data_IF_354973724113
#
_entry.id   IF_354973724113
#
_cell.length_a   1.000
_cell.length_b   1.000
_cell.length_c   1.000
_cell.angle_alpha   90.00
_cell.angle_beta   90.00
_cell.angle_gamma   90.00
#
_symmetry.space_group_name_H-M   'P 1'
#
loop_
_entity.id
_entity.type
_entity.pdbx_description
1 polymer ?
#
# COMPACT_ATOMS: atom_id res chain seq x y z
N UNK A 1 -5.90 26.37 -9.34
CA UNK A 1 -7.18 25.86 -10.22
C UNK A 1 -7.97 25.50 -8.93
N UNK A 2 -7.67 24.45 -8.52
CA UNK A 2 -9.00 24.19 -6.78
C UNK A 2 -9.11 24.72 -5.58
N UNK A 3 -10.24 24.94 -5.42
CA UNK A 3 -10.83 25.63 -4.21
C UNK A 3 -9.85 24.81 -3.21
N UNK A 4 -9.61 25.68 -1.91
CA UNK A 4 -9.18 25.02 -0.73
C UNK A 4 -10.01 24.47 -0.08
N UNK A 5 -10.46 23.02 0.68
CA UNK A 5 -8.96 22.35 1.06
C UNK A 5 -8.69 21.10 -0.02
N UNK A 6 -9.65 21.45 -1.23
CA UNK A 6 -8.79 20.57 -2.51
C UNK A 6 -7.86 20.81 -2.88
N UNK A 7 -7.09 21.72 -3.23
CA UNK A 7 -5.70 21.85 -3.64
C UNK A 7 -4.51 21.54 -2.69
N UNK A 8 -5.25 21.43 -1.45
CA UNK A 8 -4.25 21.28 -0.46
C UNK A 8 -4.41 19.53 -0.24
N UNK A 9 -5.33 19.03 -0.44
CA UNK A 9 -5.73 17.34 -0.20
C UNK A 9 -5.26 17.00 -1.42
N UNK A 10 -5.16 17.16 -2.72
CA UNK A 10 -4.75 17.10 -3.80
C UNK A 10 -3.06 16.82 -4.26
N UNK A 11 -2.48 17.99 -3.53
CA UNK A 11 -1.52 18.26 -3.52
C UNK A 11 -0.52 17.18 -2.48
N UNK A 12 -1.07 17.20 -1.67
CA UNK A 12 -0.56 16.14 -0.31
C UNK A 12 -0.62 14.21 -0.83
N UNK A 13 -2.14 14.51 -1.59
CA UNK A 13 -2.04 12.85 -2.49
C UNK A 13 -0.63 12.67 -3.51
N UNK A 14 -1.05 13.91 -4.32
CA UNK A 14 0.44 13.64 -5.71
C UNK A 14 1.93 13.75 -4.47
N UNK A 15 2.08 14.32 -4.28
CA UNK A 15 3.20 15.19 -3.58
C UNK A 15 3.89 14.47 -2.21
N UNK A 16 2.44 13.26 -1.68
CA UNK A 16 3.40 13.35 -0.36
C UNK A 16 3.30 14.77 0.83
N UNK A 17 3.06 16.32 0.62
CA UNK A 17 2.68 16.90 1.39
C UNK A 17 1.99 16.83 2.20
N UNK A 18 2.26 16.70 3.74
CA UNK A 18 1.36 16.96 4.30
C UNK A 18 1.08 18.24 5.92
N UNK A 19 2.40 18.84 5.12
CA UNK A 19 2.19 20.16 6.58
C UNK A 19 1.21 21.22 5.41
N UNK A 20 0.81 20.84 4.58
CA UNK A 20 0.12 21.88 3.62
C UNK A 20 -1.59 21.49 3.80
N UNK A 21 -1.47 20.50 4.89
CA UNK A 21 -3.05 19.80 4.91
C UNK A 21 -3.82 20.54 6.28
N UNK A 22 -4.73 20.99 6.30
CA UNK A 22 -5.33 21.24 7.36
C UNK A 22 -5.53 20.33 8.64
N UNK A 23 -5.58 20.53 9.56
CA UNK A 23 -5.53 19.43 11.38
C UNK A 23 -6.44 18.67 10.86
N UNK A 24 -7.50 19.27 10.86
CA UNK A 24 -8.91 18.33 11.02
C UNK A 24 -9.00 17.12 9.49
N UNK A 25 -8.86 17.43 8.58
CA UNK A 25 -8.83 16.69 7.46
C UNK A 25 -7.45 15.70 8.04
N UNK A 26 -6.51 16.23 8.25
CA UNK A 26 -5.12 14.98 8.91
C UNK A 26 -5.78 14.08 10.26
N UNK A 27 -6.37 14.66 11.12
CA UNK A 27 -7.16 14.14 11.95
C UNK A 27 -8.16 12.93 12.04
N UNK A 28 -9.13 13.32 10.57
CA UNK A 28 -9.90 12.60 10.01
C UNK A 28 -9.71 11.01 9.50
N UNK A 29 -8.44 11.35 8.57
CA UNK A 29 -7.98 10.07 8.43
C UNK A 29 -7.37 9.38 9.17
N UNK A 30 -6.58 9.68 10.30
CA UNK A 30 -5.88 9.07 11.16
C UNK A 30 -6.76 8.32 12.37
N UNK A 31 -8.01 8.86 12.34
CA UNK A 31 -9.14 8.14 13.09
C UNK A 31 -9.69 6.93 12.32
N UNK A 32 -9.96 7.35 11.43
CA UNK A 32 -10.76 6.01 9.74
C UNK A 32 -9.51 4.99 9.85
N UNK A 33 -7.94 5.07 10.11
CA UNK A 33 -6.47 4.20 9.94
C UNK A 33 -6.26 4.88 8.46
N UNK A 34 -6.49 5.56 8.06
CA UNK A 34 -6.12 5.72 6.48
C UNK A 34 -5.08 6.82 6.40
N UNK A 35 -4.46 7.19 7.48
CA UNK A 35 -3.28 8.26 7.47
C UNK A 35 -2.23 7.57 6.75
N UNK A 36 -2.06 6.46 6.30
CA UNK A 36 -0.94 6.00 5.19
C UNK A 36 -1.30 6.41 3.96
N UNK A 37 -2.61 6.53 3.55
CA UNK A 37 -3.06 7.42 2.02
C UNK A 37 -2.34 8.94 1.97
N UNK A 38 -2.70 9.99 3.21
CA UNK A 38 -1.90 10.95 3.37
C UNK A 38 -0.24 11.07 3.15
N UNK A 39 0.25 9.71 2.83
CA UNK A 39 1.64 9.87 2.97
C UNK A 39 2.23 8.78 0.89
N UNK A 40 3.04 9.50 0.28
CA UNK A 40 3.60 8.82 -0.64
C UNK A 40 3.88 7.44 -0.55
N UNK A 41 2.78 6.53 -1.18
CA UNK A 41 3.26 5.35 -0.82
C UNK A 41 3.34 4.28 -1.93
N UNK A 42 3.37 2.90 -1.59
CA UNK A 42 3.90 1.65 -2.94
C UNK A 42 2.17 1.69 -4.06
N UNK A 43 1.46 2.34 -3.70
CA UNK A 43 -0.26 2.63 -4.54
C UNK A 43 0.87 3.82 -5.57
N UNK A 44 1.29 4.55 -5.66
CA UNK A 44 1.61 5.69 -6.24
C UNK A 44 2.39 5.69 -7.03
N UNK A 45 3.46 4.77 -6.58
CA UNK A 45 4.72 3.86 -7.64
C UNK A 45 3.83 3.11 -8.68
N UNK A 46 2.56 2.18 -8.65
CA UNK A 46 1.97 0.94 -8.93
C UNK A 46 1.49 1.38 -10.17
N UNK A 47 0.64 2.76 -9.54
CA UNK A 47 -0.24 3.68 -11.06
C UNK A 47 1.02 4.54 -11.39
N UNK A 48 1.92 5.01 -11.72
CA UNK A 48 2.28 5.23 -12.91
C UNK A 48 3.13 4.18 -13.60
N UNK A 49 3.46 3.16 -12.82
CA UNK A 49 4.19 2.25 -13.56
C UNK A 49 2.91 1.82 -14.14
N UNK A 50 1.41 1.56 -14.14
CA UNK A 50 0.49 1.03 -14.89
C UNK A 50 0.59 2.19 -15.63
N UNK A 51 0.38 3.24 -15.78
CA UNK A 51 0.09 4.21 -17.30
C UNK A 51 1.09 4.31 -17.76
N UNK A 52 2.21 4.05 -17.17
CA UNK A 52 3.29 4.07 -18.51
C UNK A 52 3.15 2.85 -18.95
N UNK A 53 3.09 1.19 -18.70
CA UNK A 53 2.82 0.10 -19.37
C UNK A 53 1.30 0.57 -20.28
N UNK A 54 0.09 1.14 -19.73
CA UNK A 54 -0.32 1.51 -20.90
C UNK A 54 -0.06 2.00 -22.31
N UNK A 55 0.75 3.31 -22.14
CA UNK A 55 0.97 3.92 -22.65
C UNK A 55 1.75 3.67 -23.65
N UNK A 56 2.82 2.56 -23.57
CA UNK A 56 3.44 1.85 -24.34
C UNK A 56 3.08 0.66 -25.06
N UNK A 57 1.73 -0.03 -24.40
CA UNK A 57 0.91 -0.81 -25.04
C UNK A 57 0.15 -0.13 -26.38
N UNK A 58 -0.26 1.37 -26.37
CA UNK A 58 -1.02 2.23 -27.28
C UNK A 58 0.30 2.19 -28.25
N UNK A 59 1.30 2.95 -27.96
CA UNK A 59 3.04 3.19 -28.42
C UNK A 59 3.57 1.97 -29.57
N UNK A 60 3.14 0.78 -29.07
CA UNK A 60 3.54 -0.79 -29.55
C UNK A 60 4.95 -0.88 -29.26
N UNK A 61 5.76 0.08 -28.34
CA UNK A 61 7.45 -0.07 -27.83
C UNK A 61 7.36 -1.42 -27.73
N UNK A 62 8.50 -1.97 -27.99
CA UNK A 62 9.58 -3.21 -27.50
C UNK A 62 9.44 -3.62 -26.03
N UNK A 63 9.16 -4.44 -25.21
CA UNK A 63 9.00 -4.65 -24.13
C UNK A 63 10.73 -4.35 -22.85
N UNK A 64 11.57 -4.46 -24.08
CA UNK A 64 12.82 -4.19 -23.59
C UNK A 64 13.11 -2.35 -23.52
N UNK A 65 12.56 -1.87 -24.51
CA UNK A 65 12.30 0.03 -24.20
C UNK A 65 11.64 1.06 -23.28
N UNK A 66 10.63 -0.18 -23.33
CA UNK A 66 9.47 0.18 -22.33
C UNK A 66 10.00 0.23 -20.79
N UNK A 67 10.79 -0.75 -20.56
CA UNK A 67 11.79 -1.15 -19.50
C UNK A 67 12.54 0.32 -19.02
N UNK A 68 13.59 0.48 -19.94
CA UNK A 68 14.53 1.35 -20.14
C UNK A 68 13.98 2.88 -19.88
N UNK A 69 12.47 2.79 -20.54
CA UNK A 69 11.92 4.15 -20.10
C UNK A 69 11.07 4.13 -18.61
N UNK A 70 10.76 3.09 -18.57
CA UNK A 70 10.17 3.28 -17.26
C UNK A 70 10.79 3.32 -16.11
N UNK A 71 12.36 3.09 -15.97
CA UNK A 71 13.06 2.48 -14.81
C UNK A 71 13.39 4.29 -14.58
N UNK A 72 14.09 5.47 -15.17
CA UNK A 72 14.53 6.69 -15.15
C UNK A 72 13.40 7.25 -14.47
N UNK A 73 12.15 7.22 -15.13
CA UNK A 73 10.91 7.66 -14.72
C UNK A 73 10.11 7.43 -13.13
N UNK A 74 10.41 6.47 -12.74
CA UNK A 74 10.33 5.77 -11.60
C UNK A 74 11.07 6.09 -10.40
N UNK A 75 12.50 6.26 -10.95
CA UNK A 75 13.40 6.60 -10.18
C UNK A 75 13.32 8.70 -10.02
N UNK A 76 12.95 9.07 -10.57
CA UNK A 76 12.65 10.44 -10.53
C UNK A 76 11.77 10.69 -10.15
N UNK A 77 10.41 9.99 -10.24
CA UNK A 77 9.47 10.34 -9.26
C UNK A 77 9.60 9.66 -7.40
N UNK A 78 10.85 8.88 -7.50
CA UNK A 78 11.19 8.58 -6.08
C UNK A 78 12.21 9.92 -5.38
N UNK A 79 12.90 10.49 -6.61
CA UNK A 79 13.49 11.49 -6.25
C UNK A 79 12.28 12.77 -5.90
N UNK A 80 11.44 13.20 -6.88
CA UNK A 80 10.64 14.73 -6.27
C UNK A 80 9.82 14.12 -5.04
N UNK A 81 9.79 12.87 -5.04
CA UNK A 81 8.71 12.81 -3.23
C UNK A 81 9.56 12.63 -2.24
N UNK A 82 11.20 12.88 -2.35
CA UNK A 82 11.94 13.26 -1.15
C UNK A 82 12.48 12.02 -0.88
N UNK A 83 12.52 10.78 -1.98
CA UNK A 83 12.94 9.84 -0.98
C UNK A 83 12.43 8.63 -0.01
N UNK A 84 10.93 9.19 -0.22
CA UNK A 84 10.37 8.37 1.01
C UNK A 84 11.02 6.85 1.41
N UNK A 85 10.86 6.22 2.74
CA UNK A 85 11.46 5.09 2.15
C UNK A 85 9.89 3.76 1.74
N UNK A 86 8.47 4.43 2.07
CA UNK A 86 7.50 3.37 0.78
C UNK A 86 8.14 3.27 -0.78
N UNK A 87 8.37 4.45 -0.82
CA UNK A 87 8.27 4.93 -2.33
C UNK A 87 9.91 3.75 -2.95
N UNK A 88 10.72 4.37 -2.03
CA UNK A 88 11.99 3.60 -2.22
C UNK A 88 12.03 1.81 -2.38
N UNK A 89 10.68 1.55 -1.53
CA UNK A 89 10.73 -0.05 -1.25
C UNK A 89 10.20 -0.60 -2.78
N UNK A 90 8.67 0.68 -2.89
CA UNK A 90 8.03 0.62 -4.00
C UNK A 90 8.61 -0.05 -5.68
N UNK A 91 9.80 1.20 -5.49
CA UNK A 91 10.51 1.61 -6.77
C UNK A 91 11.51 0.35 -6.61
N UNK A 92 12.34 0.04 -6.04
CA UNK A 92 13.01 -1.37 -6.01
C UNK A 92 12.13 -2.39 -6.40
N UNK A 93 11.13 -3.13 -5.83
CA UNK A 93 10.19 -4.35 -5.87
C UNK A 93 9.82 -4.01 -7.92
N UNK A 94 9.69 -2.65 -8.19
CA UNK A 94 9.19 -2.82 -9.35
C UNK A 94 10.51 -2.96 -10.84
N UNK A 95 11.62 -2.49 -10.16
CA UNK A 95 12.62 -2.71 -10.73
C UNK A 95 13.16 -3.85 -11.11
N UNK A 96 13.60 -4.57 -9.62
CA UNK A 96 13.81 -6.09 -9.18
C UNK A 96 12.78 -6.92 -10.37
N UNK A 97 11.05 -6.32 -10.64
CA UNK A 97 10.46 -7.02 -10.93
C UNK A 97 10.36 -6.72 -12.67
N UNK A 98 10.66 -5.86 -13.24
CA UNK A 98 10.70 -5.60 -14.44
C UNK A 98 12.12 -5.95 -14.98
N UNK A 99 13.53 -6.14 -14.18
CA UNK A 99 14.04 -6.70 -14.58
C UNK A 99 14.62 -8.29 -14.69
N UNK A 100 13.84 -8.96 -13.72
CA UNK A 100 13.25 -10.16 -13.98
C UNK A 100 12.92 -10.71 -15.37
N UNK A 101 11.30 -9.69 -15.31
CA UNK A 101 10.58 -10.04 -17.10
C UNK A 101 11.23 -9.66 -18.31
N UNK A 102 13.03 -8.75 -18.15
CA UNK A 102 13.38 -8.66 -19.33
C UNK A 102 14.55 -9.65 -19.69
N UNK A 103 15.18 -10.21 -18.51
CA UNK A 103 16.14 -11.75 -18.66
C UNK A 103 15.06 -12.81 -19.11
N UNK A 104 13.70 -12.99 -19.11
CA UNK A 104 12.68 -14.07 -19.05
C UNK A 104 12.84 -14.90 -18.22
N UNK A 105 12.82 -14.36 -16.49
CA UNK A 105 12.71 -15.20 -15.45
C UNK A 105 11.26 -14.74 -14.67
N UNK A 106 10.44 -15.90 -14.80
CA UNK A 106 9.06 -15.69 -13.93
C UNK A 106 9.57 -15.68 -12.18
N UNK A 107 10.18 -14.20 -11.89
CA UNK A 107 10.35 -14.78 -10.46
C UNK A 107 9.17 -13.97 -9.41
N UNK A 108 8.96 -15.23 -8.17
CA UNK A 108 7.45 -14.83 -7.38
C UNK A 108 8.16 -13.75 -6.71
N UNK A 109 6.34 -13.22 -6.55
CA UNK A 109 6.59 -11.91 -5.61
C UNK A 109 7.61 -11.79 -4.05
N UNK A 110 7.40 -12.95 -3.77
CA UNK A 110 7.81 -13.07 -2.62
C UNK A 110 9.68 -13.51 -2.53
N UNK A 111 10.36 -13.69 -3.79
CA UNK A 111 11.58 -13.66 -4.07
C UNK A 111 11.71 -11.78 -4.26
N UNK A 112 11.23 -11.32 -5.44
CA UNK A 112 11.33 -9.77 -5.35
C UNK A 112 11.23 -9.03 -4.03
N UNK A 113 10.73 -9.69 -2.99
CA UNK A 113 10.56 -9.02 -1.67
C UNK A 113 11.56 -9.46 -0.69
N UNK A 114 12.00 -10.68 -1.09
CA UNK A 114 13.18 -11.13 -0.25
C UNK A 114 14.50 -10.26 -0.85
N UNK A 115 14.87 -10.07 -2.04
CA UNK A 115 15.77 -9.33 -2.83
C UNK A 115 15.73 -8.18 -2.45
N UNK A 116 14.57 -7.04 -2.27
CA UNK A 116 14.46 -5.85 -2.12
C UNK A 116 15.14 -5.62 -0.76
N UNK A 117 14.56 -6.26 0.27
CA UNK A 117 14.57 -6.97 2.04
C UNK A 117 16.69 -6.76 1.72
N UNK A 118 16.88 -7.63 1.09
CA UNK A 118 18.05 -7.76 1.41
C UNK A 118 19.41 -6.50 0.58
N UNK A 119 18.98 -5.90 -0.49
CA UNK A 119 19.73 -4.95 -0.82
C UNK A 119 19.38 -3.79 0.22
N UNK A 120 18.47 -3.46 0.41
CA UNK A 120 18.17 -2.47 2.02
C UNK A 120 18.56 -2.26 2.77
N UNK A 121 19.19 -3.54 3.56
CA UNK A 121 19.80 -4.18 4.70
C UNK A 121 21.11 -3.95 5.09
N UNK A 122 21.41 -4.28 3.16
CA UNK A 122 22.76 -4.48 2.56
C UNK A 122 23.43 -2.61 3.20
N UNK A 123 22.79 -1.72 2.57
CA UNK A 123 22.80 -0.11 2.41
C UNK A 123 22.59 0.22 4.00
N UNK A 124 21.38 -0.28 5.05
CA UNK A 124 21.18 0.24 6.09
C UNK A 124 20.77 -0.53 7.27
N UNK A 125 21.34 -1.60 7.41
CA UNK A 125 21.10 -2.23 8.26
C UNK A 125 19.83 -2.40 9.83
N UNK A 126 20.24 -1.26 10.34
CA UNK A 126 19.35 -0.16 11.07
C UNK A 126 17.72 -0.08 10.58
N UNK A 127 17.62 -0.07 9.30
CA UNK A 127 16.48 -0.05 8.51
C UNK A 127 15.25 -1.22 9.20
N UNK A 128 15.69 -2.25 9.57
CA UNK A 128 14.98 -3.66 10.42
C UNK A 128 14.73 -3.34 11.23
N UNK A 129 14.90 -2.25 12.17
CA UNK A 129 14.10 -1.43 13.43
C UNK A 129 13.48 -0.30 13.08
N UNK A 130 13.08 0.13 12.05
CA UNK A 130 12.06 1.13 11.62
C UNK A 130 10.46 0.53 11.23
N UNK A 131 9.78 0.87 12.41
CA UNK A 131 8.53 0.25 11.88
C UNK A 131 7.88 0.71 11.04
N UNK A 132 8.49 1.38 9.91
CA UNK A 132 8.33 1.63 8.46
C UNK A 132 8.39 0.95 7.58
N UNK A 133 9.54 0.33 7.76
CA UNK A 133 10.36 -1.10 6.84
C UNK A 133 9.42 -2.13 7.38
N UNK A 134 8.90 -2.27 8.66
CA UNK A 134 8.55 -3.64 8.85
C UNK A 134 7.33 -3.56 8.47
N UNK A 135 6.13 -2.58 9.05
CA UNK A 135 4.98 -2.77 8.34
C UNK A 135 4.45 -3.14 7.07
N UNK A 136 5.79 -2.35 6.28
CA UNK A 136 5.68 -2.49 4.96
C UNK A 136 5.94 -4.02 4.28
N UNK A 137 6.94 -4.40 4.16
CA UNK A 137 7.37 -5.82 4.39
C UNK A 137 6.58 -6.96 4.78
N UNK A 138 5.92 -6.78 5.93
CA UNK A 138 5.05 -7.64 6.57
C UNK A 138 3.68 -7.39 5.83
N UNK A 139 3.48 -6.34 5.70
CA UNK A 139 1.99 -6.00 4.89
C UNK A 139 1.72 -6.84 3.41
N UNK A 140 3.20 -6.78 2.56
CA UNK A 140 3.41 -7.35 1.40
C UNK A 140 3.39 -8.68 1.84
N UNK A 141 4.12 -9.60 2.52
CA UNK A 141 4.13 -10.50 2.88
C UNK A 141 2.82 -11.28 3.18
N UNK A 142 2.07 -10.31 3.89
CA UNK A 142 0.75 -11.29 4.26
C UNK A 142 0.01 -11.02 3.13
N UNK A 143 0.19 -10.53 2.40
CA UNK A 143 -0.96 -10.18 1.03
C UNK A 143 -0.35 -11.15 -0.08
N UNK A 144 0.58 -11.58 -0.40
CA UNK A 144 1.48 -12.82 -1.12
C UNK A 144 0.93 -14.35 -0.79
N UNK A 145 1.37 -13.75 0.87
CA UNK A 145 0.87 -15.40 1.67
C UNK A 145 -0.76 -15.93 1.83
N UNK A 146 -1.41 -14.77 2.65
CA UNK A 146 -2.47 -14.99 2.84
C UNK A 146 -4.05 -14.89 2.04
N UNK A 147 -4.04 -14.11 0.91
CA UNK A 147 -5.05 -13.93 0.04
C UNK A 147 -5.39 -14.93 -1.09
N UNK A 148 -4.63 -16.02 -1.32
CA UNK A 148 -4.75 -16.91 -1.79
C UNK A 148 -5.90 -17.75 -0.89
N UNK A 149 -5.57 -17.80 0.39
CA UNK A 149 -6.48 -18.77 1.91
C UNK A 149 -7.87 -18.19 1.59
N UNK A 150 -7.91 -16.30 1.80
CA UNK A 150 -8.83 -15.65 1.84
C UNK A 150 -10.13 -15.91 0.60
N UNK A 151 -9.32 -16.05 -0.67
CA UNK A 151 -10.36 -16.62 -1.63
C UNK A 151 -11.08 -17.39 -1.50
N UNK A 152 -10.32 -18.24 -1.45
CA UNK A 152 -11.05 -19.82 -1.44
C UNK A 152 -12.43 -19.66 -0.40
N UNK A 153 -11.89 -18.81 0.95
CA UNK A 153 -13.15 -19.14 1.80
C UNK A 153 -14.08 -17.69 1.87
N UNK A 154 -13.72 -17.05 1.09
CA UNK A 154 -14.46 -16.14 0.70
C UNK A 154 -15.07 -16.09 -0.85
N UNK A 155 -15.45 -17.49 -1.30
CA UNK A 155 -16.01 -18.42 -2.51
C UNK A 155 -17.24 -17.38 -3.64
N UNK A 156 -17.96 -16.92 -1.78
CA UNK A 156 -19.62 -16.50 -1.84
C UNK A 156 -19.66 -15.16 -2.01
N UNK A 157 -18.96 -14.22 -2.09
CA UNK A 157 -18.98 -12.94 -2.66
C UNK A 157 -18.25 -12.75 -4.25
N UNK A 158 -19.09 -11.84 -5.04
CA UNK A 158 -18.36 -11.62 -6.30
C UNK A 158 -17.36 -11.30 -6.31
N UNK A 159 -16.76 -11.53 -8.04
CA UNK A 159 -14.92 -11.73 -8.54
C UNK A 159 -14.65 -10.09 -7.32
N UNK A 160 -15.31 -9.38 -8.10
CA UNK A 160 -15.10 -7.41 -8.18
C UNK A 160 -14.83 -7.25 -6.19
N UNK A 161 -15.46 -8.06 -5.89
CA UNK A 161 -15.24 -7.67 -4.12
C UNK A 161 -14.31 -8.41 -3.75
N UNK A 162 -14.03 -9.60 -3.85
CA UNK A 162 -13.42 -10.90 -3.48
C UNK A 162 -12.29 -10.62 -3.12
N UNK A 163 -11.37 -10.23 -4.40
CA UNK A 163 -10.44 -10.23 -4.81
C UNK A 163 -9.63 -8.72 -3.49
N UNK A 164 -10.12 -7.44 -3.93
CA UNK A 164 -10.12 -6.56 -3.42
C UNK A 164 -9.95 -6.43 -1.41
N UNK A 165 -11.00 -7.03 -1.23
CA UNK A 165 -11.25 -7.57 0.21
C UNK A 165 -10.42 -8.43 1.22
N UNK A 166 -9.65 -9.77 0.09
CA UNK A 166 -9.13 -10.28 0.60
C UNK A 166 -7.48 -10.03 0.61
N UNK A 167 -6.86 -9.10 -0.31
CA UNK A 167 -6.06 -8.19 -0.11
C UNK A 167 -5.81 -7.14 0.71
N UNK A 168 -7.06 -6.35 1.15
CA UNK A 168 -6.83 -5.50 2.20
C UNK A 168 -7.17 -6.28 3.23
N UNK A 169 -7.34 -7.38 3.40
CA UNK A 169 -7.74 -8.25 4.84
C UNK A 169 -6.51 -9.10 5.50
N UNK A 170 -5.95 -9.53 4.19
CA UNK A 170 -4.66 -9.73 4.74
C UNK A 170 -3.81 -9.19 4.93
N UNK A 171 -3.60 -7.84 4.27
CA UNK A 171 -2.29 -7.19 4.36
C UNK A 171 -2.79 -6.50 6.05
N UNK A 172 -3.90 -6.17 6.22
CA UNK A 172 -4.98 -5.75 8.14
C UNK A 172 -3.80 -6.90 8.98
N UNK A 173 -4.78 -8.33 8.95
CA UNK A 173 -4.16 -9.19 9.58
C UNK A 173 -2.61 -9.25 9.64
N UNK A 174 -2.10 -8.59 9.12
CA UNK A 174 -0.24 -8.48 9.08
C UNK A 174 0.17 -7.77 10.11
N UNK A 175 -0.31 -6.58 9.54
CA UNK A 175 -0.01 -5.21 10.04
C UNK A 175 -0.17 -4.75 11.70
N UNK A 176 -1.75 -5.46 12.15
CA UNK A 176 -2.51 -4.92 13.21
C UNK A 176 -1.70 -5.58 14.28
N UNK A 177 -1.08 -6.61 14.79
CA UNK A 177 -0.43 -6.63 15.73
C UNK A 177 0.49 -5.84 15.94
N UNK A 178 1.33 -5.37 15.12
CA UNK A 178 2.27 -3.92 14.94
C UNK A 178 2.55 -3.14 15.32
N UNK A 179 0.68 -2.73 14.44
CA UNK A 179 0.56 -1.53 14.89
C UNK A 179 -0.16 -1.46 16.53
N UNK A 180 -0.59 -2.39 17.10
CA UNK A 180 -0.86 -2.68 18.21
C UNK A 180 0.32 -2.24 19.33
N UNK A 181 1.58 -2.80 18.71
CA UNK A 181 2.66 -2.75 19.49
C UNK A 181 3.26 -1.23 19.70
N UNK A 182 3.20 -0.74 18.24
CA UNK A 182 3.77 0.36 18.33
C UNK A 182 3.11 1.60 18.65
N UNK A 183 2.07 1.63 18.41
CA UNK A 183 1.15 3.26 17.95
C UNK A 183 -0.07 2.67 19.25
N UNK A 184 -0.77 1.37 20.25
CA UNK A 184 -1.37 1.39 20.50
C UNK A 184 -2.52 1.53 20.61
N UNK A 185 -2.79 1.45 19.10
CA UNK A 185 -4.00 1.74 18.41
C UNK A 185 -4.52 0.73 17.77
N UNK A 186 -5.63 -0.06 17.36
CA UNK A 186 -6.52 -1.09 16.39
C UNK A 186 -7.44 -0.49 15.07
N UNK A 187 -7.09 0.02 14.18
CA UNK A 187 -7.86 0.68 13.22
C UNK A 187 -8.80 -0.80 12.80
N UNK A 188 -9.56 -0.74 13.25
CA UNK A 188 -10.61 -2.48 12.78
C UNK A 188 -11.23 -2.14 11.37
N UNK A 189 -11.88 -0.73 11.64
CA UNK A 189 -12.91 0.18 10.61
C UNK A 189 -11.94 0.03 9.46
N UNK A 190 -10.45 0.37 9.43
CA UNK A 190 -9.46 0.26 8.80
C UNK A 190 -9.39 -0.33 7.59
N UNK A 191 -9.86 -1.56 7.22
CA UNK A 191 -10.40 -2.82 6.02
C UNK A 191 -11.50 -2.18 5.33
N UNK A 192 -12.86 -1.73 6.24
CA UNK A 192 -14.17 -1.22 5.58
C UNK A 192 -13.75 0.35 4.45
N UNK A 193 -12.69 1.10 5.45
CA UNK A 193 -13.01 2.00 4.83
C UNK A 193 -11.93 2.16 3.71
N UNK A 194 -10.53 1.34 3.69
CA UNK A 194 -9.88 1.18 3.15
C UNK A 194 -10.18 0.52 1.53
N UNK A 195 -10.85 -0.32 1.18
CA UNK A 195 -11.77 -0.75 -0.31
C UNK A 195 -12.30 0.63 -0.13
N UNK A 196 -13.12 1.55 0.41
CA UNK A 196 -13.87 2.14 -0.25
C UNK A 196 -12.88 3.58 -0.77
N UNK A 197 -12.20 4.00 0.08
CA UNK A 197 -11.50 4.99 -0.09
C UNK A 197 -10.19 4.73 -1.00
N UNK A 198 -9.31 3.69 -0.96
CA UNK A 198 -8.50 2.84 -2.00
C UNK A 198 -8.68 3.12 -3.44
N UNK A 199 -9.97 3.17 -4.05
CA UNK A 199 -10.35 3.67 -5.34
C UNK A 199 -10.23 4.93 -5.48
N UNK A 200 -10.91 5.58 -5.02
CA UNK A 200 -10.93 7.34 -4.93
C UNK A 200 -9.95 7.88 -5.01
N UNK A 201 -8.51 7.39 -4.11
CA UNK A 201 -7.13 7.77 -4.02
C UNK A 201 -6.82 6.96 -5.55
N UNK A 202 -7.04 6.22 -6.04
CA UNK A 202 -6.45 6.29 -7.37
C UNK A 202 -6.86 6.65 -8.52
N UNK A 203 -8.24 6.99 -8.33
CA UNK A 203 -8.88 8.04 -9.21
C UNK A 203 -7.98 9.58 -8.96
N UNK A 204 -8.21 9.50 -7.99
CA UNK A 204 -8.19 11.27 -7.94
C UNK A 204 -6.32 11.34 -8.20
N UNK A 205 -5.53 10.26 -8.04
CA UNK A 205 -4.28 10.14 -8.43
C UNK A 205 -3.74 9.95 -9.61
N UNK A 206 -5.01 8.91 -10.55
CA UNK A 206 -4.76 9.25 -11.98
C UNK A 206 -5.39 10.53 -12.40
N UNK A 207 -6.57 11.09 -11.93
CA UNK A 207 -7.01 12.52 -12.66
C UNK A 207 -5.80 13.38 -12.22
N UNK A 208 -5.27 13.51 -11.42
CA UNK A 208 -4.48 14.38 -10.62
C UNK A 208 -2.71 14.66 -12.04
N UNK A 209 -2.26 13.16 -11.55
CA UNK A 209 -1.34 12.87 -12.77
C UNK A 209 -1.37 13.45 -14.05
N UNK A 210 -2.53 13.22 -15.08
CA UNK A 210 -3.41 13.12 -16.25
C UNK A 210 -3.56 14.53 -16.09
N UNK A 211 -3.89 15.57 -15.05
CA UNK A 211 -4.52 17.21 -15.34
C UNK A 211 -3.00 17.82 -15.28
N UNK A 212 -1.26 17.32 -14.78
CA UNK A 212 -0.22 17.95 -14.85
C UNK A 212 0.25 17.80 -16.45
N UNK A 213 0.21 16.12 -16.81
CA UNK A 213 0.68 16.32 -17.84
C UNK A 213 -0.08 16.82 -19.61
N UNK A 214 -1.52 17.32 -18.84
CA UNK A 214 -2.37 17.91 -19.94
C UNK A 214 -1.58 19.42 -19.60
N UNK A 215 -1.62 19.60 -18.47
CA UNK A 215 -1.50 21.05 -18.51
C UNK A 215 -0.18 21.54 -19.01
N UNK A 216 1.01 20.98 -19.46
CA UNK A 216 2.48 20.87 -20.29
C UNK A 216 1.85 21.29 -21.79
N UNK A 217 0.23 20.92 -22.25
CA UNK A 217 0.03 21.07 -23.57
C UNK A 217 -0.79 22.27 -23.71
N UNK A 218 -2.06 22.29 -22.46
CA UNK A 218 -3.69 23.00 -22.91
C UNK A 218 -3.63 22.98 -21.33
N UNK A 219 -4.11 24.45 -20.93
CA UNK A 219 -4.15 24.82 -19.55
C UNK A 219 -5.82 24.71 -19.55
N UNK A 220 -6.64 24.79 -20.71
CA UNK A 220 -7.73 24.42 -20.73
C UNK A 220 -8.29 23.28 -20.39
N UNK A 221 -7.45 22.33 -20.85
CA UNK A 221 -7.62 20.84 -21.07
C UNK A 221 -7.42 20.41 -19.31
N UNK A 222 -6.52 20.46 -18.32
CA UNK A 222 -5.72 20.07 -17.80
C UNK A 222 -7.32 20.85 -16.33
N UNK A 223 -7.38 22.08 -16.41
CA UNK A 223 -8.34 22.78 -16.03
C UNK A 223 -10.03 21.77 -16.03
N UNK A 224 -10.14 21.13 -17.05
CA UNK A 224 -11.48 19.71 -17.20
C UNK A 224 -11.23 18.70 -16.77
N UNK A 225 -9.86 18.10 -16.38
CA UNK A 225 -9.67 17.17 -15.64
C UNK A 225 -9.38 17.27 -13.90
N UNK A 226 -8.69 18.88 -13.73
CA UNK A 226 -9.07 19.14 -12.55
C UNK A 226 -10.45 19.34 -11.96
N UNK A 227 -11.64 19.76 -12.50
CA UNK A 227 -12.84 20.08 -12.29
C UNK A 227 -13.52 18.40 -11.90
N UNK A 228 -12.88 17.32 -12.75
CA UNK A 228 -13.39 16.32 -12.88
C UNK A 228 -12.75 15.73 -11.08
N UNK A 229 -11.80 16.15 -10.98
CA UNK A 229 -10.87 15.46 -9.62
C UNK A 229 -11.08 16.08 -8.60
N UNK A 230 -12.09 17.24 -8.80
CA UNK A 230 -12.70 17.99 -7.43
C UNK A 230 -13.73 17.10 -6.63
N UNK A 231 -14.38 16.79 -8.23
CA UNK A 231 -15.82 15.78 -7.62
C UNK A 231 -14.90 14.12 -6.61
N UNK A 232 -14.16 13.88 -7.33
CA UNK A 232 -13.41 12.81 -6.97
C UNK A 232 -12.93 12.69 -5.07
N UNK A 233 -12.43 14.22 -5.45
CA UNK A 233 -11.85 14.83 -3.69
C UNK A 233 -12.63 14.82 -2.81
N UNK A 234 -13.78 15.33 -3.28
CA UNK A 234 -15.21 15.76 -2.46
C UNK A 234 -15.79 14.49 -2.04
N UNK A 235 -15.90 13.72 -2.61
CA UNK A 235 -16.63 11.95 -2.42
C UNK A 235 -15.73 11.72 -1.46
N UNK A 236 -14.23 11.53 -0.99
CA UNK A 236 -13.44 10.99 -0.92
C UNK A 236 -13.22 11.61 0.84
N UNK A 237 -13.23 13.03 0.73
CA UNK A 237 -13.55 13.61 1.98
C UNK A 237 -14.64 13.73 2.82
N UNK A 238 -16.19 13.60 1.91
CA UNK A 238 -17.50 13.23 2.47
C UNK A 238 -17.43 11.65 2.95
N UNK A 239 -16.68 10.73 2.67
CA UNK A 239 -16.70 9.47 2.95
C UNK A 239 -15.51 9.67 4.28
N UNK A 240 -14.40 9.92 4.22
CA UNK A 240 -13.75 9.67 5.10
C UNK A 240 -14.22 11.08 6.50
N UNK A 241 -15.05 11.94 6.63
CA UNK A 241 -15.78 12.94 8.04
C UNK A 241 -16.85 11.87 8.51
N UNK A 242 -17.76 11.13 7.11
CA UNK A 242 -19.12 10.33 7.58
C UNK A 242 -18.02 9.27 8.35
N UNK A 243 -17.18 8.55 8.32
CA UNK A 243 -16.52 7.79 8.77
C UNK A 243 -15.61 8.19 10.35
N UNK A 244 -15.22 9.49 9.72
CA UNK A 244 -14.95 10.31 11.81
C UNK A 244 -16.04 10.87 12.22
N UNK A 245 -17.46 11.08 11.95
CA UNK A 245 -18.50 11.26 12.39
C UNK A 245 -18.81 10.33 13.67
N UNK A 246 -18.25 9.19 14.13
CA UNK A 246 -18.13 8.63 15.54
C UNK A 246 -17.63 9.77 16.27
N UNK A 247 -17.82 10.83 16.71
CA UNK A 247 -17.81 11.60 17.59
C UNK A 247 -18.08 11.02 19.31
N UNK A 248 -18.98 10.05 19.42
CA UNK A 248 -19.58 9.52 20.11
C UNK A 248 -17.85 9.01 21.20
N UNK A 249 -16.90 9.36 21.89
CA UNK A 249 -16.04 8.51 22.81
C UNK A 249 -16.33 6.73 22.47
N UNK A 250 -17.68 6.13 22.56
CA UNK A 250 -18.12 5.23 22.80
C UNK A 250 -17.81 4.09 21.38
N UNK A 251 -18.09 5.15 20.57
CA UNK A 251 -17.86 4.60 19.06
C UNK A 251 -16.33 4.85 19.01
N UNK A 252 -15.83 6.14 18.82
CA UNK A 252 -14.50 5.73 18.60
C UNK A 252 -13.57 5.27 19.29
N UNK A 253 -13.62 4.39 20.30
CA UNK A 253 -13.09 3.30 21.18
C UNK A 253 -13.62 1.75 20.40
N UNK A 254 -14.62 1.63 19.76
CA UNK A 254 -15.12 0.91 18.60
C UNK A 254 -14.16 0.72 17.54
N UNK A 255 -14.30 1.54 16.95
CA UNK A 255 -13.41 1.98 15.63
C UNK A 255 -12.13 1.60 15.76
N UNK A 256 -11.59 2.49 16.78
CA UNK A 256 -10.03 2.26 17.26
C UNK A 256 -9.59 2.12 18.90
N UNK A 257 -10.30 1.30 19.07
CA UNK A 257 -9.75 1.03 20.71
C UNK A 257 -8.37 1.32 21.25
N UNK A 258 -8.19 2.44 21.84
CA UNK A 258 -6.69 2.40 22.51
C UNK A 258 -6.50 1.40 23.54
N UNK A 259 -5.36 0.82 22.78
CA UNK A 259 -5.15 -0.53 24.16
C UNK A 259 -3.96 0.35 24.92
N UNK A 260 -3.71 -0.15 26.11
CA UNK A 260 -2.28 0.10 26.72
C UNK A 260 -1.49 -0.84 26.59
N UNK A 261 -0.70 -1.00 27.48
CA UNK A 261 0.54 -1.30 26.90
C UNK A 261 0.75 -2.82 26.68
N UNK A 262 0.62 -2.74 24.75
CA UNK A 262 0.19 -4.18 24.26
C UNK A 262 1.69 -5.01 24.28
N UNK A 263 1.36 -6.17 25.06
CA UNK A 263 2.67 -7.12 25.57
C UNK A 263 3.18 -7.58 24.48
N UNK A 264 4.75 -7.79 24.30
CA UNK A 264 5.69 -8.81 22.98
C UNK A 264 4.93 -10.10 23.05
N UNK A 265 4.48 -11.02 24.17
CA UNK A 265 4.16 -12.46 24.11
C UNK A 265 3.11 -12.60 23.08
N UNK A 266 2.63 -11.45 22.70
CA UNK A 266 1.18 -11.80 21.80
C UNK A 266 1.83 -12.02 20.60
N UNK A 267 2.75 -11.11 20.32
CA UNK A 267 3.48 -11.79 18.74
C UNK A 267 3.69 -12.58 18.62
N UNK A 268 4.78 -13.18 19.36
CA UNK A 268 5.18 -14.37 19.48
C UNK A 268 4.34 -15.61 19.59
N UNK A 269 2.80 -15.50 20.27
CA UNK A 269 1.69 -16.61 19.58
C UNK A 269 0.80 -16.27 18.53
N UNK A 270 0.86 -14.65 17.83
CA UNK A 270 -0.74 -14.12 17.08
C UNK A 270 0.50 -14.76 15.56
N UNK A 271 1.30 -14.41 15.52
CA UNK A 271 2.32 -14.71 14.22
C UNK A 271 2.25 -16.43 13.57
N UNK A 272 2.61 -17.31 14.83
CA UNK A 272 3.06 -17.95 14.23
C UNK A 272 1.08 -19.09 14.22
N UNK A 273 0.30 -18.58 15.05
CA UNK A 273 -0.82 -18.46 14.73
C UNK A 273 -1.35 -18.61 13.05
N UNK A 274 -1.23 -17.49 12.69
CA UNK A 274 -1.74 -16.84 11.38
C UNK A 274 -1.11 -17.60 10.70
N UNK A 275 0.17 -18.02 10.67
CA UNK A 275 0.94 -18.61 9.94
C UNK A 275 0.41 -19.98 9.33
N UNK A 276 -0.02 -20.92 10.72
CA UNK A 276 -0.38 -22.24 10.55
C UNK A 276 -2.10 -22.00 10.08
N UNK A 277 -2.75 -21.29 9.98
CA UNK A 277 -3.77 -21.20 9.17
C UNK A 277 -4.15 -22.06 7.59
N UNK A 278 -3.19 -21.09 7.33
CA UNK A 278 -3.50 -21.61 5.71
C UNK A 278 -2.96 -23.55 5.96
N UNK A 279 -2.02 -23.78 6.67
CA UNK A 279 -1.58 -24.54 6.40
C UNK A 279 -2.20 -25.78 6.75
N UNK A 280 -3.22 -25.67 7.83
CA UNK A 280 -4.08 -26.67 8.50
C UNK A 280 -4.62 -27.88 7.81
N UNK A 281 -5.06 -27.41 6.64
CA UNK A 281 -5.50 -28.25 5.42
C UNK A 281 -5.08 -28.64 4.35
N UNK A 282 -3.79 -27.93 4.24
CA UNK A 282 -2.76 -28.38 2.97
C UNK A 282 -1.59 -29.16 3.35
N UNK A 283 -1.55 -29.60 4.66
CA UNK A 283 -0.76 -31.15 4.81
C UNK A 283 -1.23 -31.78 4.07
N UNK A 284 -2.60 -32.27 3.63
CA UNK A 284 -2.97 -33.44 2.47
C UNK A 284 -2.25 -33.75 1.17
N UNK A 285 -1.79 -32.15 1.12
CA UNK A 285 -1.91 -32.19 -0.69
C UNK A 285 -0.56 -31.98 -1.07
N UNK A 286 0.12 -32.63 -1.19
CA UNK A 286 1.67 -31.94 -1.47
C UNK A 286 2.14 -31.03 -2.65
N UNK A 287 3.58 -30.63 -2.24
CA UNK A 287 4.50 -29.90 -3.20
C UNK A 287 4.25 -29.30 -4.25
N UNK A 288 4.80 -27.66 -4.20
CA UNK A 288 5.65 -27.09 -4.81
C UNK A 288 6.28 -25.86 -4.18
N UNK A 289 7.76 -25.71 -4.25
CA UNK A 289 8.33 -24.65 -4.12
C UNK A 289 8.86 -23.56 -3.27
N UNK A 290 7.96 -23.83 -1.65
CA UNK A 290 8.39 -22.24 -1.10
C UNK A 290 9.24 -23.08 0.44
N UNK A 291 10.06 -23.99 0.30
CA UNK A 291 10.56 -24.33 1.66
C UNK A 291 11.93 -23.57 1.92
N UNK A 292 12.54 -22.94 1.05
CA UNK A 292 13.60 -21.53 1.48
C UNK A 292 12.93 -20.37 1.36
N UNK A 293 11.50 -19.88 1.03
CA UNK A 293 11.48 -18.83 1.26
C UNK A 293 10.47 -18.82 2.90
N UNK A 294 9.76 -20.01 3.08
CA UNK A 294 9.32 -20.01 4.11
C UNK A 294 9.88 -19.97 5.38
N UNK A 295 11.24 -20.33 5.44
CA UNK A 295 12.35 -20.24 6.16
C UNK A 295 13.21 -18.60 6.17
N UNK A 296 13.19 -17.83 5.13
CA UNK A 296 13.37 -16.48 5.54
C UNK A 296 12.44 -15.68 5.81
N UNK A 297 11.04 -16.15 5.86
CA UNK A 297 9.78 -15.51 5.88
C UNK A 297 9.96 -15.57 7.50
N UNK A 298 10.34 -16.51 7.96
CA UNK A 298 10.16 -17.08 9.61
C UNK A 298 11.78 -16.26 10.20
N UNK A 299 12.94 -16.11 9.31
CA UNK A 299 13.98 -15.75 10.07
C UNK A 299 13.56 -13.96 9.79
N UNK A 300 12.95 -13.32 9.01
CA UNK A 300 12.28 -12.08 9.04
C UNK A 300 11.52 -11.86 10.16
N UNK A 301 10.80 -12.74 10.52
CA UNK A 301 9.38 -12.71 11.91
C UNK A 301 11.21 -12.48 12.87
N UNK A 302 11.50 -13.74 13.10
CA UNK A 302 12.31 -13.77 14.28
C UNK A 302 13.18 -12.31 14.22
N UNK A 303 14.03 -11.70 13.30
CA UNK A 303 14.69 -10.53 13.32
C UNK A 303 13.82 -9.58 13.57
N UNK A 304 12.61 -9.37 13.25
CA UNK A 304 11.61 -7.82 13.80
C UNK A 304 11.64 -8.61 15.17
N UNK A 305 11.55 -9.24 15.86
CA UNK A 305 11.45 -9.88 17.05
C UNK A 305 12.55 -9.52 17.84
N UNK A 306 13.74 -9.51 17.92
CA UNK A 306 15.40 -9.31 18.19
C UNK A 306 15.46 -7.80 18.33
#
# INVERSE_FOLDING_TARGET
TLPEPHSSVLKGIILGDKESLPSEVQESFLRTGTGHILVVSGLHVGLILLLLLILFRVLPLPSRLAFFIAMPILCYYALLTGLRPPVIRATLMVVIGLTSLTIGRDTPLLAILSLTCLIILLLNPLALFSTSFQLSFLAVAGIVYFTPYLEIKLKRLPRWLKRPLAISLSAQLFILPLLAFYFNRLPLIGVIVNLIVTPFITIVLALGLLSVTLGMVSLASAQWVAYSNWLAIRGLLRITDFFSFSESPALSNLVCPSLGSFPFWILLVYYPVLISVPHYKKLLWRKHQAKLTSGLFILLLFLLLG
#
